data_IF_392748180582
#
_entry.id   IF_392748180582
#
_cell.length_a   1.000
_cell.length_b   1.000
_cell.length_c   1.000
_cell.angle_alpha   90.00
_cell.angle_beta   90.00
_cell.angle_gamma   90.00
#
_symmetry.space_group_name_H-M   'P 1'
#
loop_
_entity.id
_entity.type
_entity.pdbx_description
1 polymer ?
#
# COMPACT_ATOMS: atom_id res chain seq x y z
N UNK A 1 -0.46 -76.32 -12.68
CA UNK A 1 0.53 -76.08 -12.38
C UNK A 1 1.10 -73.93 -12.57
N UNK A 2 0.24 -73.49 -12.05
CA UNK A 2 0.47 -71.81 -12.22
C UNK A 2 1.09 -71.50 -10.88
N UNK A 3 2.27 -70.83 -11.24
CA UNK A 3 3.63 -69.93 -10.22
C UNK A 3 2.81 -68.58 -10.08
N UNK A 4 2.05 -68.27 -8.90
CA UNK A 4 1.88 -66.95 -8.55
C UNK A 4 3.17 -66.32 -8.08
N UNK A 5 3.52 -65.48 -8.40
CA UNK A 5 4.49 -63.98 -8.43
C UNK A 5 3.68 -62.89 -7.61
N UNK A 6 3.61 -62.89 -6.53
CA UNK A 6 3.24 -62.03 -5.63
C UNK A 6 4.40 -60.53 -5.36
N UNK A 7 3.94 -59.90 -5.75
CA UNK A 7 4.81 -58.53 -5.30
C UNK A 7 5.01 -57.88 -3.46
N UNK A 8 5.63 -58.28 -3.18
CA UNK A 8 6.34 -57.59 -1.63
C UNK A 8 5.70 -56.51 -1.37
N UNK A 9 5.02 -55.98 -0.05
CA UNK A 9 4.76 -55.06 0.53
C UNK A 9 5.37 -53.80 -0.03
N UNK A 10 6.69 -53.76 -0.11
CA UNK A 10 7.48 -52.52 -0.18
C UNK A 10 7.68 -52.45 -1.30
N UNK A 11 7.26 -52.83 -2.49
CA UNK A 11 6.84 -52.31 -4.25
C UNK A 11 5.83 -51.69 -4.33
N UNK A 12 4.87 -51.40 -3.09
CA UNK A 12 3.91 -50.63 -3.58
C UNK A 12 4.03 -49.80 -2.99
N UNK A 13 4.95 -49.33 -2.44
CA UNK A 13 5.09 -48.03 -1.73
C UNK A 13 6.15 -46.95 -2.96
N UNK A 14 6.15 -47.25 -4.13
CA UNK A 14 7.25 -46.47 -4.42
C UNK A 14 6.87 -45.71 -6.23
N UNK A 15 5.56 -45.54 -5.86
CA UNK A 15 4.49 -44.50 -6.99
C UNK A 15 3.26 -43.95 -6.02
N UNK A 16 3.92 -43.37 -5.55
CA UNK A 16 3.08 -42.25 -4.93
C UNK A 16 3.17 -41.02 -5.98
N UNK A 17 3.03 -40.65 -6.64
CA UNK A 17 3.01 -39.05 -7.38
C UNK A 17 2.34 -38.28 -6.43
N UNK A 18 4.15 -37.88 -6.40
CA UNK A 18 4.21 -36.15 -5.74
C UNK A 18 3.26 -35.10 -6.58
N UNK A 19 1.88 -34.87 -6.27
CA UNK A 19 1.03 -33.59 -6.32
C UNK A 19 2.10 -32.95 -4.97
N UNK A 20 2.98 -32.13 -5.74
CA UNK A 20 2.98 -31.02 -5.24
C UNK A 20 2.07 -30.02 -5.63
N UNK A 21 0.85 -30.22 -4.83
CA UNK A 21 -0.18 -28.88 -4.37
C UNK A 21 1.11 -28.02 -4.37
N UNK A 22 1.76 -26.97 -4.82
CA UNK A 22 1.70 -25.49 -5.06
C UNK A 22 0.72 -25.12 -5.47
N UNK A 23 0.18 -24.29 -3.82
CA UNK A 23 -0.74 -23.52 -3.80
C UNK A 23 -0.15 -22.25 -4.35
N UNK A 24 -0.79 -22.17 -5.90
CA UNK A 24 0.18 -21.05 -5.92
C UNK A 24 -0.84 -19.54 -5.61
N UNK A 25 -0.63 -19.23 -4.43
CA UNK A 25 -0.42 -18.14 -3.78
C UNK A 25 -0.24 -16.97 -4.50
N UNK A 26 0.73 -16.86 -5.37
CA UNK A 26 1.42 -16.18 -5.98
C UNK A 26 0.59 -15.00 -7.18
N UNK A 27 -0.49 -15.32 -7.40
CA UNK A 27 -1.27 -14.70 -8.46
C UNK A 27 -2.41 -13.79 -8.29
N UNK A 28 -2.48 -13.42 -6.93
CA UNK A 28 -3.62 -12.47 -6.36
C UNK A 28 -2.97 -11.25 -6.30
N UNK A 29 -1.65 -11.35 -6.15
CA UNK A 29 -0.50 -10.13 -6.31
C UNK A 29 0.24 -9.87 -6.96
N UNK A 30 0.50 -10.51 -8.11
CA UNK A 30 1.45 -10.46 -8.90
C UNK A 30 1.38 -9.40 -10.20
N UNK A 31 0.14 -8.47 -10.05
CA UNK A 31 -0.44 -7.09 -10.72
C UNK A 31 0.19 -5.88 -10.34
N UNK A 32 0.83 -6.17 -8.71
CA UNK A 32 1.75 -4.76 -8.48
C UNK A 32 3.11 -4.63 -9.06
N UNK A 33 3.47 -5.79 -9.55
CA UNK A 33 4.68 -5.99 -10.34
C UNK A 33 4.32 -5.80 -11.51
N UNK A 34 4.55 -5.31 -12.59
CA UNK A 34 4.18 -5.20 -13.86
C UNK A 34 4.86 -6.31 -14.60
N UNK A 35 4.47 -6.46 -15.62
CA UNK A 35 5.20 -7.73 -16.99
C UNK A 35 7.17 -7.33 -17.02
N UNK A 36 7.90 -7.90 -17.24
CA UNK A 36 9.12 -7.44 -17.67
C UNK A 36 8.55 -6.46 -18.97
N UNK A 37 9.52 -5.10 -18.95
CA UNK A 37 9.93 -4.55 -20.76
C UNK A 37 9.04 -3.26 -20.29
N UNK A 38 7.88 -2.97 -19.11
CA UNK A 38 7.42 -1.46 -19.03
C UNK A 38 7.60 -1.41 -17.47
N UNK A 39 8.91 -0.13 -17.49
CA UNK A 39 8.98 0.63 -15.98
C UNK A 39 8.15 1.82 -16.13
N UNK A 40 6.64 1.51 -15.62
CA UNK A 40 5.68 2.46 -15.62
C UNK A 40 5.40 2.77 -14.24
N UNK A 41 6.00 4.24 -13.69
CA UNK A 41 5.21 4.70 -12.07
C UNK A 41 4.18 5.45 -12.81
N UNK A 42 3.25 4.86 -11.54
CA UNK A 42 2.08 5.83 -11.75
C UNK A 42 2.46 6.92 -10.46
N UNK A 43 1.87 7.77 -10.33
CA UNK A 43 1.81 8.86 -9.64
C UNK A 43 0.64 9.72 -9.20
N UNK A 44 0.16 9.68 -8.33
CA UNK A 44 -0.86 10.33 -7.34
C UNK A 44 -0.46 11.49 -6.26
N UNK A 45 -1.81 11.70 -5.81
CA UNK A 45 -1.68 12.34 -4.41
C UNK A 45 -2.97 11.96 -3.51
N UNK A 46 -2.33 11.96 -2.61
CA UNK A 46 -3.38 12.00 -1.51
C UNK A 46 -4.77 13.30 -1.30
N UNK A 47 -6.21 12.84 -1.44
CA UNK A 47 -7.16 13.26 -1.68
C UNK A 47 -7.12 14.75 -0.25
N UNK A 48 -6.05 14.58 0.73
CA UNK A 48 -6.08 15.63 1.82
C UNK A 48 -5.18 16.32 1.62
N UNK A 49 -4.16 16.11 0.57
CA UNK A 49 -3.12 16.82 0.06
C UNK A 49 -3.45 17.38 -0.74
N UNK A 50 -4.42 17.35 -1.54
CA UNK A 50 -5.34 17.89 -2.77
C UNK A 50 -6.35 19.17 -1.98
N UNK A 51 -6.26 19.05 -0.74
CA UNK A 51 -7.16 19.54 0.39
C UNK A 51 -8.45 19.45 0.25
N UNK A 52 -9.38 18.10 -0.25
CA UNK A 52 -10.51 17.91 -0.53
C UNK A 52 -10.46 16.45 0.19
N UNK A 53 -11.74 16.34 0.15
CA UNK A 53 -12.46 15.17 1.36
C UNK A 53 -13.81 14.49 0.18
N UNK A 54 -14.17 14.42 -0.96
CA UNK A 54 -14.77 14.40 -1.79
C UNK A 54 -14.46 14.43 -3.48
N UNK A 55 -15.48 14.08 -3.82
CA UNK A 55 -14.73 13.71 -5.90
C UNK A 55 -14.52 15.00 -6.41
N UNK A 56 -14.68 16.17 -6.06
CA UNK A 56 -13.97 17.61 -6.60
C UNK A 56 -12.08 17.15 -6.83
N UNK A 57 -11.97 16.89 -5.69
CA UNK A 57 -10.37 16.32 -5.49
C UNK A 57 -9.86 15.59 -7.70
N UNK A 58 -10.46 15.00 -8.23
CA UNK A 58 -10.07 14.44 -9.34
C UNK A 58 -10.14 15.71 -9.86
N UNK A 59 -10.97 16.64 -9.79
CA UNK A 59 -10.57 17.85 -10.71
C UNK A 59 -9.13 18.30 -10.52
N UNK A 60 -8.90 18.58 -9.36
CA UNK A 60 -7.96 19.40 -8.82
C UNK A 60 -6.62 18.15 -9.64
N UNK A 61 -6.71 17.19 -9.49
CA UNK A 61 -5.55 16.26 -9.57
C UNK A 61 -5.61 16.12 -10.84
N UNK A 62 -6.40 16.20 -12.23
CA UNK A 62 -6.30 16.67 -13.38
C UNK A 62 -5.63 17.73 -13.92
N UNK A 63 -6.29 18.78 -12.86
CA UNK A 63 -5.43 20.34 -13.38
C UNK A 63 -3.88 19.95 -12.84
N UNK A 64 -3.64 19.43 -12.07
CA UNK A 64 -1.83 19.38 -11.44
C UNK A 64 -1.35 17.85 -12.74
N UNK A 65 -2.53 16.87 -13.54
CA UNK A 65 -1.62 16.48 -14.39
C UNK A 65 -0.85 14.59 -13.73
N UNK A 66 -2.28 14.69 -12.51
CA UNK A 66 -1.62 13.44 -11.91
C UNK A 66 -1.97 12.38 -12.98
N UNK A 67 -1.75 10.99 -12.04
CA UNK A 67 -2.45 9.89 -12.63
C UNK A 67 -3.68 8.63 -12.04
N UNK A 68 -3.80 9.82 -10.90
CA UNK A 68 -4.96 9.11 -9.76
C UNK A 68 -4.77 9.72 -8.83
N UNK A 69 -5.41 9.39 -7.74
CA UNK A 69 -5.79 10.13 -6.30
C UNK A 69 -5.82 8.63 -5.40
N UNK A 70 -5.37 9.04 -4.23
CA UNK A 70 -5.84 8.47 -2.89
C UNK A 70 -6.79 8.63 -2.28
N UNK A 71 -7.64 8.02 -1.70
CA UNK A 71 -9.22 8.54 -1.49
C UNK A 71 -8.97 7.90 0.19
N UNK A 72 -9.81 8.50 0.51
CA UNK A 72 -9.54 8.44 2.07
C UNK A 72 -11.01 7.99 2.06
N UNK A 73 -11.49 6.37 3.43
CA UNK A 73 -12.40 5.60 3.90
C UNK A 73 -13.54 7.08 4.66
N UNK A 74 -13.38 8.08 5.23
CA UNK A 74 -13.44 9.40 6.32
C UNK A 74 -13.67 8.87 7.29
N UNK A 75 -14.28 9.40 8.52
CA UNK A 75 -13.73 9.40 9.47
C UNK A 75 -15.04 9.33 10.18
N UNK A 76 -15.10 9.34 11.40
CA UNK A 76 -16.27 8.76 12.87
C UNK A 76 -16.97 9.52 12.51
N UNK A 77 -16.99 11.00 12.27
CA UNK A 77 -18.04 11.86 12.18
C UNK A 77 -19.28 12.21 11.46
N UNK A 78 -18.10 11.58 9.51
CA UNK A 78 -19.19 11.37 8.62
C UNK A 78 -19.57 9.97 8.60
N UNK A 79 -19.32 9.24 9.12
CA UNK A 79 -19.50 7.60 9.68
C UNK A 79 -18.65 6.51 8.52
N UNK A 80 -17.56 7.04 8.13
CA UNK A 80 -16.90 6.65 6.94
C UNK A 80 -18.19 6.48 5.69
N UNK A 81 -17.57 7.62 5.27
CA UNK A 81 -18.84 7.84 4.37
C UNK A 81 -18.69 7.23 3.02
N UNK A 82 -17.55 6.69 2.33
CA UNK A 82 -16.99 5.72 1.68
C UNK A 82 -17.45 4.25 1.54
N UNK A 83 -18.26 4.18 2.69
CA UNK A 83 -18.61 3.24 2.97
C UNK A 83 -20.29 2.93 2.10
N UNK A 84 -20.91 4.29 1.89
CA UNK A 84 -22.03 4.27 1.13
C UNK A 84 -22.08 4.16 -0.68
N UNK A 85 -22.26 2.77 -1.12
CA UNK A 85 -22.79 3.07 -2.61
C UNK A 85 -22.14 4.22 -3.33
N UNK A 86 -23.24 4.80 -3.02
CA UNK A 86 -23.48 5.76 -3.82
C UNK A 86 -22.49 7.13 -3.95
N UNK A 87 -21.64 7.14 -3.01
CA UNK A 87 -20.61 7.87 -2.46
C UNK A 87 -19.36 7.23 -3.33
N UNK A 88 -19.15 5.75 -3.11
CA UNK A 88 -18.54 4.99 -3.94
C UNK A 88 -18.58 5.16 -5.13
N UNK A 89 -20.02 5.53 -5.79
CA UNK A 89 -20.12 5.79 -7.66
C UNK A 89 -19.74 7.09 -7.76
N UNK A 90 -20.25 8.19 -6.96
CA UNK A 90 -19.95 9.35 -7.34
C UNK A 90 -17.88 9.74 -7.41
N UNK A 91 -17.36 8.49 -6.65
CA UNK A 91 -15.62 9.18 -6.61
C UNK A 91 -15.58 8.24 -8.01
N UNK A 92 -15.82 6.82 -8.40
CA UNK A 92 -15.69 6.47 -9.75
C UNK A 92 -15.84 7.88 -10.80
N UNK A 93 -17.25 7.52 -10.95
CA UNK A 93 -17.68 8.82 -12.26
C UNK A 93 -16.56 9.83 -12.04
N UNK A 94 -16.48 10.72 -11.15
CA UNK A 94 -15.50 11.84 -10.97
C UNK A 94 -14.19 11.46 -11.39
N UNK A 95 -13.57 10.26 -11.19
CA UNK A 95 -12.42 9.85 -11.81
C UNK A 95 -12.61 9.65 -13.26
N UNK A 96 -13.37 8.78 -13.40
CA UNK A 96 -13.36 8.81 -15.00
C UNK A 96 -13.99 10.21 -16.20
N UNK A 97 -14.43 10.68 -15.81
CA UNK A 97 -14.84 12.40 -16.31
C UNK A 97 -13.29 12.63 -16.32
N UNK A 98 -12.70 12.58 -15.43
CA UNK A 98 -10.87 13.79 -15.36
C UNK A 98 -10.31 12.41 -15.87
N UNK A 99 -10.06 11.62 -16.53
CA UNK A 99 -9.33 10.78 -16.99
C UNK A 99 -8.23 9.87 -16.02
N UNK A 100 -9.05 9.42 -14.61
CA UNK A 100 -7.64 9.16 -13.63
C UNK A 100 -8.48 8.00 -13.29
N UNK A 101 -7.34 7.53 -12.29
CA UNK A 101 -7.81 6.60 -11.45
C UNK A 101 -8.28 6.61 -9.79
N UNK A 102 -8.83 5.97 -9.13
CA UNK A 102 -9.07 5.69 -7.83
C UNK A 102 -7.12 4.50 -7.95
N UNK A 103 -6.31 5.55 -6.96
CA UNK A 103 -5.04 4.91 -6.89
C UNK A 103 -5.05 3.67 -6.03
N UNK A 104 -5.19 4.16 -4.40
CA UNK A 104 -5.65 3.62 -3.47
C UNK A 104 -6.52 3.61 -1.97
N UNK A 105 -6.84 3.26 -1.15
CA UNK A 105 -7.98 3.97 -0.30
C UNK A 105 -6.67 3.95 1.13
N UNK A 106 -7.75 5.14 1.87
CA UNK A 106 -6.83 4.99 3.06
C UNK A 106 -7.84 4.87 4.00
N UNK A 107 -7.52 4.57 4.94
CA UNK A 107 -8.09 4.93 6.84
C UNK A 107 -7.25 5.55 7.64
N UNK A 108 -7.34 6.38 7.31
CA UNK A 108 -6.64 7.56 8.12
C UNK A 108 -7.40 7.96 9.42
N UNK A 109 -8.80 7.64 9.70
CA UNK A 109 -9.44 8.18 11.04
C UNK A 109 -8.58 6.98 12.18
N UNK A 110 -7.95 6.04 11.96
CA UNK A 110 -6.74 5.19 13.18
C UNK A 110 -6.01 5.82 13.38
N UNK A 111 -5.45 7.08 12.97
CA UNK A 111 -4.90 8.18 13.96
C UNK A 111 -5.42 7.95 14.88
N UNK A 112 -6.76 8.60 15.07
CA UNK A 112 -7.71 9.59 15.98
C UNK A 112 -8.33 7.69 16.77
N UNK A 113 -8.72 6.68 15.94
CA UNK A 113 -9.17 5.76 16.82
C UNK A 113 -8.24 4.42 16.35
N UNK A 114 -7.46 3.94 17.74
CA UNK A 114 -6.21 3.10 17.08
C UNK A 114 -6.43 2.01 16.77
N UNK A 115 -6.42 1.22 15.71
CA UNK A 115 -6.21 -0.40 15.58
C UNK A 115 -6.24 -1.26 17.09
N UNK A 116 -4.85 -0.58 17.43
CA UNK A 116 -4.64 -1.48 18.86
C UNK A 116 -5.48 -1.69 19.98
N UNK A 117 -6.63 -0.44 20.16
CA UNK A 117 -7.07 -0.19 21.51
C UNK A 117 -8.44 0.00 21.00
N UNK A 118 -9.40 0.36 19.90
CA UNK A 118 -10.83 0.70 19.79
C UNK A 118 -11.32 -0.44 19.12
N UNK A 119 -12.47 -1.82 18.72
CA UNK A 119 -13.04 -2.51 18.45
C UNK A 119 -13.45 -1.86 16.86
N UNK A 120 -14.13 -0.46 16.96
CA UNK A 120 -14.45 0.27 16.06
C UNK A 120 -13.05 0.25 14.58
N UNK A 121 -11.92 0.67 15.23
CA UNK A 121 -11.01 0.59 14.26
C UNK A 121 -10.61 -0.88 13.51
N UNK A 122 -11.20 -2.22 13.90
CA UNK A 122 -11.02 -3.26 13.16
C UNK A 122 -12.16 -3.78 12.44
N UNK A 123 -13.95 -3.35 12.54
CA UNK A 123 -14.68 -2.79 11.84
C UNK A 123 -14.39 -2.45 10.58
N UNK A 124 -13.86 -0.74 10.37
CA UNK A 124 -13.55 -0.35 9.69
C UNK A 124 -12.21 -0.80 8.88
N UNK A 125 -11.92 -1.83 9.01
CA UNK A 125 -10.50 -2.35 8.42
C UNK A 125 -11.21 -3.12 7.40
N UNK A 126 -12.23 -4.09 8.13
CA UNK A 126 -13.40 -5.20 7.92
C UNK A 126 -13.80 -4.60 6.24
N UNK A 127 -14.28 -3.70 6.95
CA UNK A 127 -15.40 -2.76 5.91
C UNK A 127 -14.82 -1.91 4.67
N UNK A 128 -13.39 -1.35 4.94
CA UNK A 128 -12.14 -1.22 4.01
C UNK A 128 -12.36 -1.67 2.65
N UNK A 129 -11.43 -3.33 2.90
CA UNK A 129 -11.72 -4.24 2.00
C UNK A 129 -12.88 -4.32 0.90
N UNK A 130 -13.91 -4.36 1.75
CA UNK A 130 -15.72 -4.22 0.52
C UNK A 130 -15.33 -3.21 -0.33
N UNK A 131 -14.62 -1.88 0.55
CA UNK A 131 -14.72 -0.77 -0.41
C UNK A 131 -13.61 -0.89 -1.26
N UNK A 132 -12.85 -1.49 -0.79
CA UNK A 132 -11.27 -0.89 -1.97
C UNK A 132 -12.03 -2.39 -3.30
N UNK A 133 -12.43 -3.21 -3.22
CA UNK A 133 -13.18 -4.08 -3.89
C UNK A 133 -14.09 -3.26 -4.86
N UNK A 134 -15.48 -2.34 -4.24
CA UNK A 134 -15.82 -1.78 -5.31
C UNK A 134 -15.39 -1.05 -6.03
N UNK A 135 -14.28 0.07 -5.21
CA UNK A 135 -13.31 0.85 -5.80
C UNK A 135 -12.29 0.42 -6.79
N UNK A 136 -12.25 -0.94 -7.24
CA UNK A 136 -10.84 -1.40 -7.81
C UNK A 136 -9.64 -1.15 -7.78
N UNK A 137 -9.49 -0.46 -6.22
CA UNK A 137 -8.30 -0.59 -5.79
C UNK A 137 -7.76 -1.92 -4.96
N UNK A 138 -6.36 -1.83 -4.88
CA UNK A 138 -5.67 -3.19 -4.51
C UNK A 138 -5.06 -2.58 -2.73
N UNK A 139 -4.41 -1.61 -2.48
CA UNK A 139 -4.21 -0.93 -1.21
C UNK A 139 -4.82 -0.19 -0.64
N UNK A 140 -4.96 -0.37 0.53
CA UNK A 140 -5.34 -0.15 1.63
C UNK A 140 -4.67 0.21 3.10
N UNK A 141 -3.97 1.86 2.80
CA UNK A 141 -3.15 2.48 3.99
C UNK A 141 -3.61 1.79 4.79
N UNK A 142 -3.24 1.21 6.23
CA UNK A 142 -3.80 1.45 7.57
C UNK A 142 -3.15 2.11 8.49
N UNK A 143 -2.85 3.50 8.71
CA UNK A 143 -2.45 4.43 9.28
C UNK A 143 -2.03 4.32 10.88
N UNK A 144 -1.17 4.65 11.27
CA UNK A 144 -0.75 4.03 12.55
C UNK A 144 0.05 5.06 13.51
N UNK A 145 -0.43 6.24 13.10
CA UNK A 145 0.17 7.78 14.36
C UNK A 145 -0.46 7.95 15.20
N UNK A 146 -0.29 9.12 15.49
CA UNK A 146 -0.62 9.67 17.00
C UNK A 146 -1.02 8.84 18.34
N UNK A 147 -2.53 8.48 18.30
CA UNK A 147 -3.07 7.06 19.08
C UNK A 147 -2.92 6.20 18.53
N UNK A 148 -2.36 5.94 17.20
CA UNK A 148 -2.49 4.37 16.30
C UNK A 148 -0.65 4.43 16.97
N UNK A 149 0.71 5.23 17.01
CA UNK A 149 1.43 5.25 17.24
C UNK A 149 1.74 3.44 17.81
N UNK A 150 2.70 2.98 17.34
CA UNK A 150 3.62 1.69 17.54
C UNK A 150 4.86 1.83 18.12
N UNK A 151 5.82 2.77 18.26
CA UNK A 151 7.32 3.28 18.29
C UNK A 151 7.16 3.01 19.35
N UNK A 152 7.83 1.98 20.72
CA UNK A 152 7.85 1.96 22.13
C UNK A 152 6.63 0.54 22.52
N UNK A 153 5.58 0.90 21.96
CA UNK A 153 4.49 0.32 22.37
C UNK A 153 4.27 -1.13 22.36
N UNK A 154 4.99 -2.30 23.24
CA UNK A 154 5.03 -3.54 22.74
C UNK A 154 3.70 -4.34 22.67
N UNK A 155 2.57 -3.85 23.11
CA UNK A 155 1.46 -4.27 23.77
C UNK A 155 0.50 -4.24 22.51
N UNK A 156 0.56 -2.73 22.15
CA UNK A 156 0.22 -2.03 21.02
C UNK A 156 0.33 -3.24 19.73
N UNK A 157 1.71 -3.56 19.18
CA UNK A 157 1.89 -4.32 18.76
C UNK A 157 1.33 -5.27 18.60
N UNK A 158 1.41 -6.18 19.87
CA UNK A 158 0.96 -7.26 19.66
C UNK A 158 -0.27 -7.74 19.53
N UNK A 159 -1.02 -6.73 20.05
CA UNK A 159 -2.57 -6.76 19.48
C UNK A 159 -2.98 -5.83 18.29
N UNK A 160 -2.20 -5.06 17.54
CA UNK A 160 -2.33 -5.21 16.12
C UNK A 160 -2.05 -6.74 15.21
N UNK A 161 -0.94 -7.09 15.58
CA UNK A 161 -0.37 -8.39 15.14
C UNK A 161 -2.06 -9.30 14.94
N UNK A 162 -2.24 -9.66 16.06
CA UNK A 162 -3.56 -10.21 16.61
C UNK A 162 -4.27 -9.85 15.75
N UNK A 163 -4.96 -8.68 15.96
CA UNK A 163 -6.08 -8.03 14.81
C UNK A 163 -5.55 -8.80 12.83
N UNK A 164 -4.65 -8.25 12.76
CA UNK A 164 -4.20 -8.42 11.29
C UNK A 164 -4.33 -9.80 11.17
N UNK A 165 -3.32 -10.38 11.79
CA UNK A 165 -4.11 -11.82 11.55
C UNK A 165 -5.39 -12.65 11.44
N UNK A 166 -6.82 -12.04 12.38
CA UNK A 166 -7.55 -12.35 11.91
C UNK A 166 -8.31 -11.65 10.77
N UNK A 167 -8.07 -10.29 10.59
CA UNK A 167 -8.45 -9.75 9.10
C UNK A 167 -7.71 -10.03 7.93
N UNK A 168 -6.35 -10.33 7.57
CA UNK A 168 -5.52 -11.06 6.77
C UNK A 168 -6.01 -11.74 5.73
N UNK A 169 -6.59 -13.19 6.24
CA UNK A 169 -7.51 -14.25 5.49
C UNK A 169 -8.50 -13.36 4.40
N UNK A 170 -9.48 -12.57 4.85
CA UNK A 170 -10.24 -11.35 3.98
C UNK A 170 -9.86 -10.62 3.09
N UNK A 171 -8.95 -10.54 3.51
CA UNK A 171 -7.80 -9.24 2.33
C UNK A 171 -7.41 -10.20 1.64
N UNK A 172 -6.58 -11.07 2.02
CA UNK A 172 -6.27 -12.38 0.59
C UNK A 172 -7.22 -12.50 -0.24
N UNK A 173 -8.29 -12.96 0.05
CA UNK A 173 -9.69 -14.24 -0.60
C UNK A 173 -10.13 -12.24 -1.52
N UNK A 174 -9.87 -11.11 -0.67
CA UNK A 174 -10.48 -10.10 -1.90
C UNK A 174 -9.68 -9.85 -2.76
N UNK A 175 -8.03 -10.51 -2.82
CA UNK A 175 -6.99 -10.02 -3.81
C UNK A 175 -6.31 -7.90 -2.87
N UNK A 176 -6.61 -7.90 -1.63
CA UNK A 176 -6.06 -6.44 -0.85
C UNK A 176 -5.51 -6.32 -0.58
N UNK A 177 -4.32 -5.66 -0.48
CA UNK A 177 -2.83 -5.24 0.56
C UNK A 177 -3.72 -4.54 1.59
N UNK A 178 -3.10 -4.95 2.78
CA UNK A 178 -3.03 -3.96 4.02
C UNK A 178 -1.81 -3.72 4.32
N UNK A 179 -1.14 -2.05 3.93
CA UNK A 179 -0.54 -1.15 4.22
C UNK A 179 -0.27 -0.76 5.00
N UNK A 180 0.67 -1.15 5.99
CA UNK A 180 1.21 -0.65 7.05
C UNK A 180 1.78 0.51 7.00
N UNK A 181 1.39 1.97 7.56
CA UNK A 181 1.89 3.37 7.36
C UNK A 181 2.61 3.64 8.96
N UNK A 182 3.38 3.82 9.37
CA UNK A 182 3.82 4.12 10.67
C UNK A 182 5.29 4.50 10.56
N UNK A 183 5.74 5.00 12.30
CA UNK A 183 7.10 5.62 12.48
C UNK A 183 8.29 4.30 12.83
N UNK A 184 7.59 2.70 12.86
CA UNK A 184 8.78 2.03 12.89
C UNK A 184 9.36 1.92 12.12
N UNK A 185 11.21 1.16 12.24
CA UNK A 185 11.94 0.88 11.25
C UNK A 185 11.72 -0.18 10.74
N UNK A 186 12.16 -0.51 9.39
CA UNK A 186 12.39 -1.72 8.66
C UNK A 186 12.15 -2.82 9.54
N UNK A 187 12.91 -3.36 10.30
CA UNK A 187 13.34 -4.11 11.33
C UNK A 187 11.92 -4.65 11.66
N UNK A 188 11.42 -3.60 12.38
CA UNK A 188 10.00 -3.37 13.29
C UNK A 188 9.23 -3.83 12.60
N UNK A 189 8.84 -3.27 11.60
CA UNK A 189 7.89 -3.43 10.37
C UNK A 189 8.29 -4.91 10.05
N UNK A 190 9.14 -5.84 9.60
CA UNK A 190 9.77 -7.13 9.12
C UNK A 190 8.75 -7.69 10.53
N UNK A 191 9.36 -7.83 11.49
CA UNK A 191 8.60 -8.11 12.85
C UNK A 191 7.29 -8.55 12.73
N UNK A 192 6.58 -7.56 12.70
CA UNK A 192 5.06 -7.85 12.63
C UNK A 192 4.50 -8.35 11.22
N UNK A 193 5.50 -8.15 10.16
CA UNK A 193 4.88 -8.83 8.92
C UNK A 193 5.47 -10.35 9.08
N UNK A 194 6.05 -10.96 9.86
CA UNK A 194 6.40 -12.24 9.63
C UNK A 194 5.31 -12.73 10.96
N UNK A 195 5.29 -12.11 12.13
CA UNK A 195 4.48 -12.44 13.34
C UNK A 195 2.59 -12.67 12.66
N UNK A 196 2.53 -11.64 11.77
CA UNK A 196 0.98 -12.16 10.94
C UNK A 196 1.07 -12.80 9.97
N UNK A 197 2.41 -13.02 9.33
CA UNK A 197 2.62 -14.60 8.18
C UNK A 197 1.22 -14.53 7.22
N UNK A 198 0.83 -13.54 7.00
CA UNK A 198 0.61 -13.26 5.82
C UNK A 198 0.54 -12.36 4.49
N UNK A 199 0.67 -12.76 3.13
CA UNK A 199 0.98 -11.88 2.29
C UNK A 199 0.04 -10.35 1.61
N UNK A 200 -0.83 -10.67 2.42
CA UNK A 200 -1.90 -9.46 1.98
C UNK A 200 -1.65 -8.50 3.26
N UNK A 201 -0.63 -8.58 3.96
CA UNK A 201 -0.18 -7.20 4.90
C UNK A 201 1.59 -6.78 4.20
N UNK A 202 1.56 -5.62 4.68
CA UNK A 202 2.65 -4.91 3.48
C UNK A 202 3.33 -3.60 4.27
N UNK A 203 3.83 -3.20 4.13
CA UNK A 203 4.62 -1.84 4.35
C UNK A 203 3.94 -0.78 2.82
N UNK A 204 3.06 0.43 4.09
CA UNK A 204 3.20 1.35 3.08
C UNK A 204 4.13 2.75 3.67
N UNK A 205 5.57 2.46 2.02
CA UNK A 205 6.36 3.31 2.94
C UNK A 205 6.54 4.84 3.03
N UNK A 206 6.73 5.85 4.00
CA UNK A 206 6.11 7.31 3.77
C UNK A 206 8.30 7.66 3.83
N UNK A 207 8.48 8.04 2.65
CA UNK A 207 10.45 8.59 2.75
C UNK A 207 10.11 9.54 3.68
N UNK A 208 9.56 10.67 4.00
CA UNK A 208 9.75 11.11 4.58
C UNK A 208 9.93 11.16 5.94
N UNK A 209 8.50 11.08 6.42
CA UNK A 209 8.76 10.39 7.69
C UNK A 209 9.81 9.44 8.39
N UNK A 210 10.01 8.04 7.92
CA UNK A 210 11.12 7.63 8.16
C UNK A 210 12.65 8.50 7.82
N UNK A 211 13.05 9.24 6.73
CA UNK A 211 13.91 10.05 7.06
C UNK A 211 14.10 10.95 8.11
N UNK A 212 12.88 11.77 8.33
CA UNK A 212 12.44 12.68 9.95
C UNK A 212 12.69 11.08 11.46
N UNK A 213 12.60 10.38 11.16
CA UNK A 213 12.65 9.78 12.24
C UNK A 213 14.51 9.10 12.09
N UNK A 214 15.13 9.54 11.16
CA UNK A 214 16.43 9.18 11.86
C UNK A 214 17.41 7.33 10.79
N UNK A 215 16.33 6.88 10.00
CA UNK A 215 16.46 5.57 9.24
C UNK A 215 16.96 6.02 8.06
N UNK A 216 18.05 5.46 7.63
CA UNK A 216 18.70 5.21 6.34
C UNK A 216 17.57 4.55 5.11
N UNK A 217 16.63 5.04 4.35
CA UNK A 217 15.60 4.68 3.93
C UNK A 217 16.26 4.11 2.76
N UNK A 218 17.17 4.10 2.03
CA UNK A 218 17.64 3.60 1.10
C UNK A 218 17.95 2.50 1.18
N UNK A 219 18.64 1.89 2.52
CA UNK A 219 18.85 0.86 2.70
C UNK A 219 17.63 -0.03 3.50
N UNK A 220 16.37 0.74 3.81
CA UNK A 220 15.43 0.10 4.88
C UNK A 220 14.36 -0.16 3.37
N UNK A 221 14.32 0.58 1.90
CA UNK A 221 13.60 -0.29 0.98
C UNK A 221 14.33 -1.64 0.12
N UNK A 222 15.82 -1.67 0.57
CA UNK A 222 16.05 -2.71 0.12
C UNK A 222 15.92 -3.79 1.25
N UNK A 223 16.02 -3.61 1.98
CA UNK A 223 15.47 -4.46 3.35
C UNK A 223 14.21 -5.30 3.14
N UNK A 224 13.31 -3.84 3.17
CA UNK A 224 11.65 -4.50 2.94
C UNK A 224 11.48 -5.26 1.28
N UNK A 225 12.07 -4.74 0.20
CA UNK A 225 12.15 -5.49 -0.79
C UNK A 225 10.22 -5.20 -1.50
N UNK A 226 9.99 -6.56 -1.51
CA UNK A 226 8.78 -6.71 -2.15
C UNK A 226 7.43 -6.64 -0.79
N UNK A 227 7.90 -6.36 -0.01
CA UNK A 227 6.83 -6.37 1.45
C UNK A 227 6.55 -4.54 1.26
N UNK A 228 6.87 -4.10 0.71
CA UNK A 228 6.35 -2.64 0.31
C UNK A 228 5.76 -2.39 -0.98
N UNK A 229 4.23 -2.28 -0.83
CA UNK A 229 2.76 -1.87 -1.76
C UNK A 229 2.54 -0.79 -2.23
N UNK A 230 3.34 0.26 -1.27
CA UNK A 230 2.79 1.66 -1.79
C UNK A 230 4.49 2.81 -1.62
N UNK A 231 4.24 3.76 -1.78
CA UNK A 231 4.81 4.80 -1.59
C UNK A 231 4.63 6.61 -1.14
N UNK A 232 4.27 7.01 -0.13
CA UNK A 232 4.77 8.62 0.12
C UNK A 232 5.67 8.97 -0.59
N UNK A 233 5.14 9.80 -1.20
CA UNK A 233 7.01 10.87 -1.32
C UNK A 233 6.31 11.87 -0.70
N UNK A 234 6.97 12.32 0.58
CA UNK A 234 6.86 13.12 1.11
C UNK A 234 8.78 13.75 1.53
N UNK A 235 8.67 15.09 1.51
CA UNK A 235 10.11 15.69 2.30
C UNK A 235 10.33 16.38 3.54
N UNK A 236 9.95 16.13 4.60
CA UNK A 236 9.18 16.74 5.53
C UNK A 236 8.44 17.70 5.39
N UNK A 237 8.44 19.31 5.60
CA UNK A 237 7.68 20.33 5.53
C UNK A 237 8.29 21.13 4.08
N UNK A 238 8.55 20.31 3.02
CA UNK A 238 9.59 21.39 2.47
C UNK A 238 8.68 20.61 0.34
N UNK A 239 8.88 21.50 -0.22
CA UNK A 239 8.86 20.62 -1.90
C UNK A 239 9.43 19.39 -1.90
N UNK A 240 9.16 18.66 -2.66
CA UNK A 240 10.25 17.85 -3.19
C UNK A 240 11.13 18.08 -3.62
N UNK A 241 12.69 17.48 -3.21
CA UNK A 241 13.85 17.59 -3.50
C UNK A 241 14.21 19.01 -2.90
N UNK A 242 13.90 19.66 -1.88
CA UNK A 242 14.56 20.93 -1.08
C UNK A 242 14.15 20.43 0.18
N UNK A 243 13.96 19.54 0.93
CA UNK A 243 13.99 18.76 2.45
C UNK A 243 15.16 17.72 2.06
N UNK A 244 15.47 16.93 2.89
CA UNK A 244 16.35 15.69 3.24
C UNK A 244 16.41 14.37 2.74
N UNK A 245 15.41 14.22 1.47
CA UNK A 245 15.13 12.87 0.86
C UNK A 245 16.28 12.93 -0.31
N UNK A 246 17.09 12.23 -0.81
CA UNK A 246 17.93 12.18 -1.89
C UNK A 246 17.02 11.30 -2.80
N UNK A 247 15.73 11.84 -3.77
CA UNK A 247 15.22 11.20 -4.79
C UNK A 247 15.75 10.10 -5.75
N UNK A 248 16.95 10.84 -5.92
CA UNK A 248 17.90 9.65 -6.82
C UNK A 248 18.17 8.83 -6.17
N UNK A 249 19.01 8.57 -5.25
CA UNK A 249 19.23 7.06 -4.41
C UNK A 249 17.87 6.81 -4.15
N UNK A 250 16.91 7.06 -3.73
CA UNK A 250 15.43 6.61 -3.50
C UNK A 250 14.85 6.19 -4.86
N UNK A 251 14.97 6.45 -5.91
CA UNK A 251 15.21 5.72 -7.49
C UNK A 251 16.05 4.18 -7.53
N UNK A 252 17.12 4.36 -7.13
CA UNK A 252 18.23 3.26 -7.30
C UNK A 252 17.64 2.47 -6.76
N UNK A 253 17.50 2.76 -5.55
CA UNK A 253 16.19 1.73 -3.78
C UNK A 253 15.33 0.84 -4.53
N UNK A 254 14.78 1.40 -5.23
CA UNK A 254 13.39 1.21 -5.93
C UNK A 254 13.84 0.20 -6.87
N UNK A 255 14.63 0.39 -7.72
CA UNK A 255 14.82 -0.44 -9.16
C UNK A 255 15.80 -1.51 -8.71
N UNK A 256 16.32 -1.56 -7.78
CA UNK A 256 16.89 -2.51 -6.83
C UNK A 256 15.86 -3.49 -6.24
N UNK A 257 14.97 -3.18 -5.60
CA UNK A 257 13.40 -3.70 -5.28
C UNK A 257 12.55 -4.45 -6.78
N UNK A 258 13.08 -3.58 -7.89
CA UNK A 258 12.35 -4.32 -9.34
C UNK A 258 10.43 -3.62 -8.96
N UNK A 259 10.32 -2.50 -8.20
CA UNK A 259 8.93 -1.77 -7.71
C UNK A 259 8.70 -0.70 -9.13
N UNK A 260 7.23 -0.96 -8.82
CA UNK A 260 6.20 -0.51 -10.23
C UNK A 260 4.90 -0.24 -9.53
N UNK A 261 5.12 0.12 -8.78
CA UNK A 261 3.60 0.81 -8.03
C UNK A 261 3.19 1.95 -8.21
N UNK A 262 2.46 2.57 -7.16
CA UNK A 262 2.23 4.23 -7.13
C UNK A 262 3.12 4.82 -6.31
N UNK A 263 3.02 6.10 -6.94
CA UNK A 263 4.13 6.98 -5.36
C UNK A 263 3.07 8.09 -5.06
N UNK A 264 2.56 8.70 -3.96
CA UNK A 264 1.50 9.24 -3.64
C UNK A 264 2.60 10.68 -3.26
N UNK A 265 2.14 11.76 -4.09
CA UNK A 265 2.94 13.26 -3.59
C UNK A 265 1.87 13.41 -1.83
N UNK A 266 2.50 13.20 -0.99
CA UNK A 266 2.11 14.18 0.01
C UNK A 266 3.39 15.35 0.60
N UNK A 267 3.58 16.12 -0.39
CA UNK A 267 4.39 17.19 0.13
C UNK A 267 4.03 18.62 0.50
N UNK A 268 4.82 19.59 0.70
CA UNK A 268 4.43 21.33 1.22
C UNK A 268 4.08 21.66 0.37
N UNK A 269 3.06 22.70 -0.19
CA UNK A 269 2.62 23.63 -1.12
C UNK A 269 2.39 25.07 -0.21
N UNK A 270 3.49 25.45 -0.30
CA UNK A 270 3.77 26.64 0.57
C UNK A 270 2.94 27.94 -0.10
N UNK A 271 3.09 27.56 -1.45
CA UNK A 271 2.82 28.72 -2.10
C UNK A 271 1.37 28.54 -3.03
N UNK A 272 1.14 27.65 -3.70
CA UNK A 272 -0.28 27.21 -4.60
C UNK A 272 -0.01 25.86 -4.58
N UNK A 273 -1.15 25.37 -4.43
CA UNK A 273 -1.17 23.67 -4.17
C UNK A 273 -1.11 23.20 -5.93
N UNK A 274 -1.78 23.99 -7.17
CA UNK A 274 -1.61 23.49 -8.21
C UNK A 274 -0.20 23.73 -8.47
N UNK A 275 0.03 25.18 -8.57
CA UNK A 275 1.40 25.24 -8.99
C UNK A 275 2.62 24.35 -8.31
N UNK A 276 2.62 24.33 -7.25
CA UNK A 276 3.75 23.60 -6.08
C UNK A 276 3.71 21.66 -6.34
N UNK A 277 2.36 21.56 -6.62
CA UNK A 277 2.49 20.01 -7.06
C UNK A 277 2.59 19.70 -8.40
N UNK A 278 2.59 20.60 -9.20
CA UNK A 278 2.90 20.75 -10.72
C UNK A 278 4.41 20.53 -10.83
N UNK A 279 5.22 21.39 -9.81
CA UNK A 279 6.42 21.53 -10.03
C UNK A 279 6.81 19.82 -9.24
N UNK A 280 6.57 19.80 -8.06
CA UNK A 280 6.61 17.75 -7.61
C UNK A 280 6.47 17.28 -8.64
N UNK A 281 5.82 17.35 -9.23
CA UNK A 281 4.84 16.47 -10.46
C UNK A 281 6.36 15.78 -11.51
N UNK A 282 6.94 17.44 -11.99
CA UNK A 282 7.87 17.24 -12.75
C UNK A 282 9.41 16.70 -12.22
N UNK A 283 9.14 17.41 -11.09
CA UNK A 283 10.78 17.17 -10.38
C UNK A 283 10.59 14.92 -10.51
N UNK A 284 9.42 14.57 -9.69
CA UNK A 284 9.88 13.45 -10.02
C UNK A 284 9.31 12.57 -11.50
N UNK A 285 8.55 13.14 -11.89
CA UNK A 285 8.48 12.22 -13.41
C UNK A 285 10.21 12.52 -14.36
N UNK A 286 10.97 13.31 -13.62
CA UNK A 286 12.27 13.65 -14.45
C UNK A 286 13.24 12.69 -13.79
N UNK A 287 12.72 11.84 -12.59
CA UNK A 287 13.35 11.16 -12.00
C UNK A 287 13.07 10.15 -11.96
N UNK A 288 11.51 9.60 -12.00
CA UNK A 288 11.14 8.47 -12.37
C UNK A 288 10.26 8.35 -13.97
N UNK A 289 10.89 8.34 -14.94
CA UNK A 289 10.45 8.16 -16.30
C UNK A 289 9.27 7.55 -16.88
N UNK A 290 8.16 7.71 -17.07
CA UNK A 290 7.08 6.93 -17.51
C UNK A 290 7.66 5.97 -18.57
N UNK A 291 8.01 4.88 -18.61
CA UNK A 291 8.04 4.02 -19.44
C UNK A 291 9.31 4.23 -20.59
N UNK A 292 10.06 4.35 -20.09
CA UNK A 292 11.28 3.90 -21.08
C UNK A 292 11.84 2.12 -21.09
N UNK A 293 11.33 1.85 -22.23
CA UNK A 293 11.92 0.43 -22.53
C UNK A 293 13.34 0.42 -22.10
N UNK A 294 14.15 -0.65 -22.03
CA UNK A 294 15.33 -0.87 -21.52
C UNK A 294 15.13 -1.76 -23.12
#
# INVERSE_FOLDING_TARGET
MFKGTGLTRRQMIGRGTRFATALSFGTAFAPLFAAPGRRGFKIGAPEWSLRKTDPSCFEVAHEIGLDGVQVNLGNAGDRMHLRRPAVQQAYLAAARQNGLEVASLALGELNNIALKNDPRAAIWLIDSIDVARALGVKVILVAQFFHGELKGDKEGVDRTVEILREIAPRAEKAGVILGLENYLSAVENLDILERVGSPAVQVYYDLGNSTDKGYDIYQEIRMLKNRICEFHAKDGNYMLGQGRVDFKKVRLAMDDIDYRGWIQIEAAAPHSLIEDYRADLRFLKGIFPAGSAL
#
